data_IF_828156056203
#
_entry.id   IF_828156056203
#
_cell.length_a   1.000
_cell.length_b   1.000
_cell.length_c   1.000
_cell.angle_alpha   90.00
_cell.angle_beta   90.00
_cell.angle_gamma   90.00
#
_symmetry.space_group_name_H-M   'P 1'
#
loop_
_entity.id
_entity.type
_entity.pdbx_description
1 polymer ?
#
# COMPACT_ATOMS: atom_id res chain seq x y z
N UNK A 1 29.18 -11.62 7.49
CA UNK A 1 29.13 -12.09 8.95
C UNK A 1 27.23 -12.02 8.78
N UNK A 2 26.61 -13.49 8.44
CA UNK A 2 25.18 -12.98 8.42
C UNK A 2 24.57 -12.84 9.95
N UNK A 3 24.02 -11.88 10.12
CA UNK A 3 22.64 -11.96 11.29
C UNK A 3 21.72 -12.30 11.11
N UNK A 4 21.34 -14.03 11.12
CA UNK A 4 20.16 -14.49 11.47
C UNK A 4 19.47 -14.35 12.61
N UNK A 5 18.56 -13.11 12.82
CA UNK A 5 17.80 -13.32 13.91
C UNK A 5 16.88 -14.44 13.79
N UNK A 6 16.87 -15.15 15.22
CA UNK A 6 15.75 -15.89 15.12
C UNK A 6 14.61 -16.06 15.39
N UNK A 7 13.84 -15.65 14.67
CA UNK A 7 11.99 -14.96 14.42
C UNK A 7 12.03 -16.32 13.98
N UNK A 8 10.72 -16.47 14.54
CA UNK A 8 9.77 -17.80 14.26
C UNK A 8 8.89 -17.30 12.97
N UNK A 9 9.53 -18.33 11.75
CA UNK A 9 9.02 -18.31 10.77
C UNK A 9 7.33 -18.15 10.62
N UNK A 10 6.49 -17.14 10.96
CA UNK A 10 5.05 -17.08 11.35
C UNK A 10 4.98 -17.15 9.65
N UNK A 11 4.04 -17.89 9.95
CA UNK A 11 3.52 -17.83 8.30
C UNK A 11 2.30 -16.53 7.93
N UNK A 12 3.08 -16.11 6.92
CA UNK A 12 2.25 -14.85 6.94
C UNK A 12 0.38 -14.48 6.63
N UNK A 13 0.25 -15.78 6.51
CA UNK A 13 -1.44 -16.37 6.31
C UNK A 13 -1.65 -16.21 7.68
N UNK A 14 -1.38 -16.36 8.55
CA UNK A 14 -1.59 -16.19 10.11
C UNK A 14 -1.55 -14.68 10.49
N UNK A 15 -0.81 -13.82 9.93
CA UNK A 15 -1.01 -12.57 10.05
C UNK A 15 -2.01 -11.81 9.56
N UNK A 16 -2.99 -11.71 10.95
CA UNK A 16 -4.78 -10.98 10.24
C UNK A 16 -4.42 -9.43 10.98
N UNK A 17 -4.90 -8.51 10.19
CA UNK A 17 -5.41 -7.17 10.12
C UNK A 17 -6.61 -6.85 10.52
N UNK A 18 -7.18 -6.83 11.10
CA UNK A 18 -8.47 -6.50 11.19
C UNK A 18 -8.86 -4.87 10.52
N UNK A 19 -9.78 -4.86 9.59
CA UNK A 19 -9.97 -3.71 8.91
C UNK A 19 -11.16 -3.39 9.44
N UNK A 20 -11.53 -1.74 9.99
CA UNK A 20 -12.67 -1.38 10.48
C UNK A 20 -13.27 -0.92 9.26
N UNK A 21 -14.60 -0.92 9.68
CA UNK A 21 -15.85 -0.09 8.86
C UNK A 21 -16.14 1.62 9.11
N UNK A 22 -16.16 2.06 8.47
CA UNK A 22 -16.41 3.50 8.91
C UNK A 22 -17.10 4.22 7.68
N UNK A 23 -17.55 5.60 7.76
CA UNK A 23 -18.66 6.28 6.73
C UNK A 23 -17.27 6.87 5.94
N UNK A 24 -17.70 7.23 4.75
CA UNK A 24 -17.30 8.11 3.78
C UNK A 24 -16.59 9.35 4.32
N UNK A 25 -14.86 9.55 4.14
CA UNK A 25 -15.04 11.28 4.54
C UNK A 25 -13.76 11.21 3.16
N UNK A 26 -13.38 13.07 3.59
CA UNK A 26 -12.71 13.38 2.43
C UNK A 26 -11.09 13.04 2.76
N UNK A 27 -10.56 12.80 1.16
CA UNK A 27 -9.18 12.92 1.77
C UNK A 27 -8.41 14.49 1.35
N UNK A 28 -7.55 14.35 2.46
CA UNK A 28 -6.92 15.51 2.44
C UNK A 28 -5.23 15.38 2.25
N UNK A 29 -4.71 14.21 2.65
CA UNK A 29 -3.06 13.98 2.47
C UNK A 29 -2.46 14.03 3.69
N UNK A 30 -3.67 14.65 4.95
CA UNK A 30 -2.70 15.04 6.46
C UNK A 30 -3.03 13.98 7.34
N UNK A 31 -3.71 13.28 6.93
CA UNK A 31 -3.91 11.66 7.92
C UNK A 31 -4.91 12.32 9.14
N UNK A 32 -5.40 13.89 9.14
CA UNK A 32 -5.96 14.06 10.32
C UNK A 32 -7.44 14.12 10.65
N UNK A 33 -7.98 13.07 9.26
CA UNK A 33 -9.76 13.20 9.31
C UNK A 33 -9.87 11.86 10.32
N UNK A 34 -10.99 12.58 11.53
CA UNK A 34 -11.04 12.19 12.84
C UNK A 34 -11.64 10.16 12.84
N UNK A 35 -12.13 10.36 11.45
CA UNK A 35 -12.28 8.28 11.36
C UNK A 35 -11.17 7.37 11.28
N UNK A 36 -9.55 7.82 11.32
CA UNK A 36 -8.35 7.70 11.09
C UNK A 36 -8.38 6.97 12.78
N UNK A 37 -8.71 7.71 13.67
CA UNK A 37 -8.51 7.06 15.33
C UNK A 37 -9.51 5.94 15.33
N UNK A 38 -10.15 5.33 14.47
CA UNK A 38 -10.98 4.06 14.82
C UNK A 38 -10.01 3.13 14.30
N UNK A 39 -8.80 3.35 13.99
CA UNK A 39 -8.21 2.39 13.70
C UNK A 39 -6.29 2.51 13.97
N UNK A 40 -5.98 1.61 14.69
CA UNK A 40 -4.25 1.44 15.08
C UNK A 40 -3.04 1.31 13.41
N UNK A 41 -2.27 2.06 13.81
CA UNK A 41 -1.23 2.51 13.17
C UNK A 41 -0.37 0.73 13.13
N UNK A 42 -0.14 0.15 11.89
CA UNK A 42 0.41 -1.12 11.60
C UNK A 42 1.95 -0.46 11.13
N UNK A 43 2.87 -1.15 11.49
CA UNK A 43 4.08 -0.72 10.86
C UNK A 43 4.49 -1.66 9.55
N UNK A 44 5.67 -1.45 9.03
CA UNK A 44 6.34 -1.71 7.88
C UNK A 44 7.59 -1.55 8.58
N UNK A 45 8.07 -2.94 8.64
CA UNK A 45 9.32 -3.10 9.06
C UNK A 45 10.33 -2.57 7.33
N UNK A 46 11.46 -2.18 7.37
CA UNK A 46 12.44 -2.52 6.79
C UNK A 46 12.91 -3.58 6.27
N UNK A 47 12.67 -4.35 4.85
CA UNK A 47 12.50 -5.73 4.50
C UNK A 47 14.25 -5.63 2.90
N UNK A 48 14.60 -4.45 2.68
CA UNK A 48 15.59 -4.66 1.73
C UNK A 48 16.39 -3.37 1.84
N UNK A 49 17.30 -3.26 1.28
CA UNK A 49 18.30 -1.98 1.27
C UNK A 49 19.32 -1.92 2.29
N UNK A 50 20.04 -1.00 2.19
CA UNK A 50 20.69 -0.25 3.42
C UNK A 50 20.12 0.34 4.07
N UNK A 51 20.32 -0.05 5.69
CA UNK A 51 19.51 0.59 6.99
C UNK A 51 18.91 2.11 6.62
N UNK A 52 18.28 2.78 6.83
CA UNK A 52 17.89 4.26 6.84
C UNK A 52 17.83 4.86 8.00
N UNK A 53 17.40 4.62 9.11
CA UNK A 53 16.88 4.79 10.10
C UNK A 53 15.39 5.24 10.35
N UNK A 54 14.64 5.23 8.35
CA UNK A 54 13.81 5.74 8.40
C UNK A 54 12.40 4.69 9.21
N UNK A 55 11.25 5.33 8.78
CA UNK A 55 9.81 4.77 9.49
C UNK A 55 8.92 5.05 9.04
N UNK A 56 8.31 3.57 8.61
CA UNK A 56 7.15 3.68 8.19
C UNK A 56 5.97 2.75 8.34
N UNK A 57 5.10 3.41 8.83
CA UNK A 57 3.64 2.71 8.79
C UNK A 57 2.20 3.07 8.32
N UNK A 58 1.13 2.40 8.52
CA UNK A 58 0.09 2.68 7.69
C UNK A 58 -1.10 2.16 8.04
N UNK A 59 -2.47 2.73 7.81
CA UNK A 59 -3.63 2.73 8.76
C UNK A 59 -4.76 1.88 7.27
N UNK A 60 -5.26 1.34 7.62
CA UNK A 60 -6.46 0.62 6.55
C UNK A 60 -8.18 0.78 7.25
N UNK A 61 -8.87 1.78 6.51
CA UNK A 61 -10.28 1.55 6.58
C UNK A 61 -10.91 1.45 5.31
N UNK A 62 -12.46 0.96 5.28
CA UNK A 62 -13.18 0.61 4.39
C UNK A 62 -14.48 0.75 5.15
N UNK A 63 -15.33 1.62 3.46
CA UNK A 63 -16.91 2.18 3.90
C UNK A 63 -17.75 0.98 3.00
N UNK A 64 -18.88 2.03 2.53
CA UNK A 64 -19.96 0.55 1.83
C UNK A 64 -19.60 1.31 0.56
N UNK A 65 -18.63 2.28 0.00
CA UNK A 65 -17.57 2.80 -1.29
C UNK A 65 -16.53 2.31 -1.70
N UNK A 66 -15.85 1.96 -0.88
CA UNK A 66 -14.06 1.75 -1.12
C UNK A 66 -13.47 1.67 0.13
N UNK A 67 -11.81 1.56 -0.03
CA UNK A 67 -11.44 1.16 1.22
C UNK A 67 -10.21 2.62 0.80
N UNK A 68 -9.93 2.72 2.30
CA UNK A 68 -9.24 4.15 2.38
C UNK A 68 -7.72 3.51 2.94
N UNK A 69 -6.68 4.11 2.71
CA UNK A 69 -5.32 3.81 3.17
C UNK A 69 -4.65 5.11 3.75
N UNK A 70 -3.65 5.29 4.76
CA UNK A 70 -3.33 6.39 5.13
C UNK A 70 -1.88 5.56 5.12
N UNK A 71 -0.59 6.23 4.71
CA UNK A 71 0.65 6.01 5.34
C UNK A 71 1.13 7.08 5.35
N UNK A 72 2.44 6.65 6.65
CA UNK A 72 2.66 8.30 7.14
C UNK A 72 4.51 7.11 6.79
N UNK A 73 5.23 7.96 6.37
CA UNK A 73 7.16 7.95 6.14
C UNK A 73 7.45 8.61 6.45
N UNK A 74 8.88 8.62 7.19
CA UNK A 74 9.83 9.23 7.84
C UNK A 74 10.40 9.87 7.14
N UNK A 75 11.45 10.78 6.88
CA UNK A 75 12.10 11.09 5.67
C UNK A 75 13.11 12.36 5.38
N UNK A 76 13.92 12.64 4.87
CA UNK A 76 14.96 13.36 4.95
C UNK A 76 15.26 13.91 3.79
N UNK A 77 14.75 13.54 2.33
CA UNK A 77 14.92 13.75 1.10
C UNK A 77 13.48 13.18 0.29
N UNK A 78 13.22 14.18 -0.84
CA UNK A 78 11.98 13.40 -1.62
C UNK A 78 12.62 12.92 -2.71
N UNK A 79 13.10 11.66 -2.75
CA UNK A 79 13.37 11.24 -4.27
C UNK A 79 12.33 11.50 -5.38
N UNK A 80 11.51 11.94 -6.13
CA UNK A 80 10.77 11.68 -6.67
C UNK A 80 10.76 12.77 -8.17
N UNK A 81 10.37 12.70 -9.51
CA UNK A 81 10.64 13.51 -10.38
C UNK A 81 9.57 13.31 -11.53
N UNK A 82 8.63 12.14 -11.12
CA UNK A 82 7.59 11.97 -12.32
C UNK A 82 6.62 12.38 -11.81
N UNK A 83 6.14 13.33 -12.85
CA UNK A 83 5.09 14.09 -12.97
C UNK A 83 3.88 14.33 -13.09
N UNK A 84 3.21 12.96 -13.62
CA UNK A 84 2.01 12.25 -14.29
C UNK A 84 1.65 10.98 -13.49
N UNK A 85 0.29 10.80 -14.06
CA UNK A 85 -0.25 10.09 -13.26
C UNK A 85 0.19 8.73 -14.60
N UNK A 86 0.39 7.24 -14.05
CA UNK A 86 0.47 6.32 -15.09
C UNK A 86 1.75 6.08 -15.65
N UNK A 87 3.05 7.04 -15.09
CA UNK A 87 3.98 6.87 -15.03
C UNK A 87 4.64 5.53 -14.00
N UNK A 88 5.89 4.86 -14.29
CA UNK A 88 6.75 3.99 -13.34
C UNK A 88 7.19 4.31 -12.22
N UNK A 89 6.10 4.43 -11.28
CA UNK A 89 6.14 5.45 -9.98
C UNK A 89 7.45 4.40 -9.00
N UNK A 90 7.33 3.34 -8.98
CA UNK A 90 8.19 1.95 -8.45
C UNK A 90 9.55 2.62 -8.27
N UNK A 91 10.03 3.45 -9.54
CA UNK A 91 11.56 3.72 -9.60
C UNK A 91 12.06 4.72 -8.89
N UNK A 92 10.74 5.29 -8.19
CA UNK A 92 11.04 6.76 -6.76
C UNK A 92 10.97 6.64 -6.00
N UNK A 93 10.65 7.23 -5.15
CA UNK A 93 9.89 7.10 -3.91
C UNK A 93 8.53 6.79 -4.17
N UNK A 94 8.02 6.12 -3.15
CA UNK A 94 6.65 5.45 -3.47
C UNK A 94 6.10 4.57 -2.55
N UNK A 95 4.84 4.74 -2.42
CA UNK A 95 4.17 3.54 -1.01
C UNK A 95 3.30 2.52 -2.26
N UNK A 96 2.78 1.58 -1.68
CA UNK A 96 1.99 0.73 -2.89
C UNK A 96 1.28 -0.02 -1.74
N UNK A 97 -0.27 0.01 -2.17
CA UNK A 97 -0.81 -0.85 -1.78
C UNK A 97 -1.58 -2.40 -2.47
N UNK A 98 -1.22 -3.48 -1.91
CA UNK A 98 -1.57 -4.89 -3.16
C UNK A 98 -3.17 -5.52 -2.17
N UNK A 99 -4.18 -5.88 -3.11
CA UNK A 99 -5.36 -6.32 -2.54
C UNK A 99 -5.73 -7.58 -3.70
N UNK A 100 -5.90 -8.85 -2.90
CA UNK A 100 -5.75 -9.67 -4.19
C UNK A 100 -7.16 -10.05 -3.07
N UNK A 101 -7.91 -9.74 -3.62
CA UNK A 101 -9.57 -10.16 -3.05
C UNK A 101 -10.41 -11.66 -3.27
N UNK A 102 -9.46 -12.48 -4.22
CA UNK A 102 -9.70 -13.77 -4.23
C UNK A 102 -8.41 -14.64 -4.70
N UNK A 103 -7.69 -15.76 -4.10
CA UNK A 103 -6.51 -16.40 -4.47
C UNK A 103 -7.07 -17.34 -5.18
N UNK A 104 -7.95 -18.13 -5.56
CA UNK A 104 -8.47 -18.63 -6.78
C UNK A 104 -7.94 -18.27 -7.85
N UNK A 105 -8.01 -16.82 -7.98
CA UNK A 105 -8.00 -16.04 -9.35
C UNK A 105 -6.33 -15.53 -9.05
N UNK A 106 -6.41 -15.55 -10.48
CA UNK A 106 -4.85 -15.34 -10.93
C UNK A 106 -4.63 -13.78 -11.19
N UNK A 107 -5.61 -12.67 -10.52
CA UNK A 107 -5.66 -11.40 -11.00
C UNK A 107 -5.65 -10.83 -9.10
N UNK A 108 -4.69 -9.38 -9.46
CA UNK A 108 -4.58 -8.72 -7.97
C UNK A 108 -4.73 -7.06 -8.40
N UNK A 109 -5.28 -6.23 -7.50
CA UNK A 109 -4.99 -4.78 -7.56
C UNK A 109 -3.97 -4.89 -7.14
N UNK A 110 -2.91 -3.58 -7.50
CA UNK A 110 -1.96 -2.94 -7.04
C UNK A 110 -2.19 -1.27 -7.64
N UNK A 111 -1.95 -0.73 -6.10
CA UNK A 111 -2.41 0.93 -6.01
C UNK A 111 -0.70 1.60 -6.26
N UNK A 112 0.02 2.76 -6.46
CA UNK A 112 1.23 3.20 -6.45
C UNK A 112 0.43 4.65 -5.99
N UNK A 113 1.55 5.37 -5.15
CA UNK A 113 0.93 6.68 -4.82
C UNK A 113 3.05 7.33 -4.71
N UNK A 114 2.94 8.53 -5.49
CA UNK A 114 4.45 8.69 -4.87
C UNK A 114 4.39 10.65 -4.22
N UNK A 115 5.43 10.44 -3.15
CA UNK A 115 4.76 11.89 -2.34
C UNK A 115 4.81 13.46 -3.36
N UNK A 116 4.79 13.17 -4.63
CA UNK A 116 4.75 14.19 -5.47
C UNK A 116 3.07 14.08 -5.96
N UNK A 117 2.21 13.24 -5.46
CA UNK A 117 0.61 13.11 -5.83
C UNK A 117 0.49 12.35 -7.17
N UNK A 118 1.18 11.64 -7.37
CA UNK A 118 1.43 11.09 -8.78
C UNK A 118 0.44 9.75 -8.38
N UNK A 119 -0.27 8.81 -9.31
CA UNK A 119 -0.61 7.68 -8.64
C UNK A 119 -0.81 7.01 -10.33
N UNK A 120 -0.35 5.39 -10.05
CA UNK A 120 -0.32 4.27 -10.86
C UNK A 120 -1.30 3.11 -10.65
N UNK A 121 -2.18 3.14 -10.77
CA UNK A 121 -3.22 2.02 -10.72
C UNK A 121 -2.87 0.69 -11.61
N UNK A 122 -2.91 -0.16 -11.29
CA UNK A 122 -2.51 -1.80 -12.06
C UNK A 122 -3.14 -2.49 -11.40
N UNK A 123 -3.29 -3.68 -12.65
CA UNK A 123 -3.69 -4.97 -12.34
C UNK A 123 -2.85 -6.01 -13.01
N UNK A 124 -2.13 -7.16 -11.86
CA UNK A 124 -1.48 -7.79 -11.99
C UNK A 124 -2.11 -9.35 -12.25
N UNK A 125 -1.54 -9.82 -13.49
CA UNK A 125 -1.76 -11.59 -13.82
C UNK A 125 -0.49 -12.22 -12.93
N UNK A 126 -1.11 -12.91 -11.82
CA UNK A 126 -0.07 -14.29 -11.90
C UNK A 126 -0.21 -15.01 -11.01
N UNK A 127 -0.37 -16.38 -11.37
CA UNK A 127 -0.73 -17.40 -11.67
C UNK A 127 0.51 -18.33 -11.01
N UNK A 128 0.11 -18.68 -9.68
CA UNK A 128 1.08 -20.16 -8.82
C UNK A 128 2.18 -19.06 -8.66
N UNK A 129 2.48 -17.99 -8.06
CA UNK A 129 3.74 -17.47 -8.11
C UNK A 129 3.99 -17.02 -9.71
N UNK A 130 3.75 -17.21 -10.86
CA UNK A 130 4.38 -17.12 -11.72
C UNK A 130 3.65 -15.22 -12.49
N UNK A 131 4.44 -14.53 -11.99
CA UNK A 131 4.00 -12.92 -12.44
C UNK A 131 4.07 -12.99 -14.52
N UNK A 132 2.87 -12.22 -14.76
CA UNK A 132 3.12 -12.16 -15.94
C UNK A 132 3.14 -10.68 -16.49
N UNK A 133 3.80 -9.43 -15.64
CA UNK A 133 3.94 -8.22 -15.51
C UNK A 133 2.20 -7.44 -15.31
N UNK A 134 2.12 -6.68 -15.40
CA UNK A 134 1.09 -5.61 -14.87
C UNK A 134 0.43 -4.57 -16.43
N UNK A 135 -0.83 -4.44 -15.88
CA UNK A 135 -1.20 -3.15 -17.05
C UNK A 135 -2.07 -2.04 -16.17
N UNK A 136 -1.52 -0.76 -16.61
CA UNK A 136 -2.25 0.62 -16.13
C UNK A 136 -4.01 0.23 -16.13
N UNK A 137 -4.50 0.18 -15.01
CA UNK A 137 -5.74 0.13 -14.66
C UNK A 137 -6.91 1.51 -14.70
N UNK A 138 -6.56 2.00 -16.03
CA UNK A 138 -7.35 3.13 -15.99
C UNK A 138 -8.74 3.45 -15.71
N UNK A 139 -8.99 3.88 -15.60
CA UNK A 139 -10.32 4.70 -14.91
C UNK A 139 -10.96 6.10 -15.47
N UNK A 140 -12.58 6.56 -14.82
CA UNK A 140 -12.93 7.55 -15.42
C UNK A 140 -14.62 7.66 -14.52
N UNK A 141 -15.20 8.70 -14.15
CA UNK A 141 -16.01 9.19 -13.45
C UNK A 141 -16.22 8.34 -12.05
N UNK A 142 -16.80 7.76 -11.74
CA UNK A 142 -17.03 7.16 -10.06
C UNK A 142 -15.93 5.79 -9.84
N UNK A 143 -15.17 5.12 -11.12
CA UNK A 143 -14.17 4.81 -10.89
C UNK A 143 -12.89 5.48 -10.40
N UNK A 144 -12.85 6.51 -10.39
CA UNK A 144 -11.67 7.28 -10.10
C UNK A 144 -11.30 7.22 -8.07
N UNK A 145 -10.12 7.29 -8.18
CA UNK A 145 -9.40 6.91 -7.22
C UNK A 145 -9.68 8.43 -6.36
N UNK A 146 -9.26 8.70 -5.45
CA UNK A 146 -8.98 9.73 -4.86
C UNK A 146 -7.96 10.42 -3.47
N UNK A 147 -6.79 10.64 -4.17
CA UNK A 147 -5.35 10.80 -3.39
C UNK A 147 -5.09 12.16 -2.62
N UNK A 148 -4.25 12.42 -1.78
CA UNK A 148 -3.47 13.42 -1.47
C UNK A 148 -2.31 13.01 -0.49
N UNK A 149 -1.32 13.64 -0.70
CA UNK A 149 -0.18 13.42 -0.45
C UNK A 149 0.26 15.04 0.62
N UNK A 150 0.77 14.65 1.15
CA UNK A 150 1.89 15.83 2.88
C UNK A 150 2.90 15.77 2.42
N UNK A 151 3.69 16.71 2.41
CA UNK A 151 5.01 16.95 2.91
C UNK A 151 5.48 17.34 3.74
N UNK A 152 5.80 16.93 5.17
CA UNK A 152 6.05 17.66 6.49
C UNK A 152 7.42 18.15 6.69
N UNK A 153 7.92 19.77 7.16
CA UNK A 153 9.20 20.06 6.83
C UNK A 153 9.33 20.95 7.61
N UNK A 154 10.48 21.28 8.40
CA UNK A 154 10.86 22.26 9.37
C UNK A 154 11.70 23.09 8.44
N UNK A 155 11.57 24.24 8.22
CA UNK A 155 12.36 25.31 6.91
C UNK A 155 12.31 24.32 5.68
N UNK A 156 13.37 24.35 5.53
CA UNK A 156 13.85 23.46 3.88
C UNK A 156 14.07 21.90 4.39
N UNK A 157 14.05 21.61 5.80
CA UNK A 157 14.61 20.11 6.08
C UNK A 157 12.88 19.18 5.39
N UNK A 158 12.88 18.01 4.99
CA UNK A 158 11.86 17.11 4.90
C UNK A 158 12.12 16.79 6.09
N UNK A 159 10.63 16.34 7.22
CA UNK A 159 10.82 15.14 8.30
C UNK A 159 9.71 14.06 7.50
N UNK A 160 9.28 14.75 7.28
CA UNK A 160 8.25 13.08 6.53
C UNK A 160 7.30 13.27 5.46
N UNK A 161 7.01 12.25 4.99
CA UNK A 161 5.55 12.80 4.53
C UNK A 161 4.40 11.49 4.53
N UNK A 162 2.98 11.88 4.21
CA UNK A 162 2.07 10.58 3.95
C UNK A 162 1.59 10.89 2.84
N UNK A 163 1.03 9.68 2.42
CA UNK A 163 -0.11 9.52 1.68
C UNK A 163 -1.64 9.06 2.00
N UNK A 164 -2.53 9.79 1.63
CA UNK A 164 -4.00 9.53 2.27
C UNK A 164 -4.78 9.12 0.80
N UNK A 165 -5.18 8.33 0.28
CA UNK A 165 -5.93 7.70 -0.62
C UNK A 165 -7.15 6.79 -0.77
N UNK A 166 -8.29 7.08 -1.45
CA UNK A 166 -9.47 6.00 -1.06
C UNK A 166 -9.36 5.39 -2.68
N UNK A 167 -9.62 4.13 -2.45
CA UNK A 167 -10.17 3.46 -3.79
C UNK A 167 -11.14 2.66 -3.81
N UNK A 168 -12.21 3.32 -4.88
CA UNK A 168 -13.66 3.06 -4.98
C UNK A 168 -13.64 1.67 -5.38
N UNK A 169 -15.00 0.41 -5.26
CA UNK A 169 -14.95 -0.75 -5.30
C UNK A 169 -15.14 -0.70 -7.24
N UNK A 170 -15.50 -0.06 -7.64
CA UNK A 170 -16.28 0.30 -8.52
C UNK A 170 -14.94 -0.07 -9.72
N UNK A 171 -13.69 0.76 -9.10
CA UNK A 171 -12.42 0.56 -9.69
C UNK A 171 -11.70 -1.14 -9.78
N UNK A 172 -12.08 -2.03 -8.78
CA UNK A 172 -11.40 -3.46 -8.22
C UNK A 172 -12.04 -4.32 -9.16
N UNK A 173 -13.45 -3.87 -9.92
CA UNK A 173 -14.19 -4.68 -10.94
C UNK A 173 -13.22 -5.11 -11.90
N UNK A 174 -12.53 -6.36 -12.44
CA UNK A 174 -13.76 -7.21 -12.82
C UNK A 174 -13.30 -8.34 -11.25
N UNK A 175 -12.25 -7.88 -10.57
CA UNK A 175 -11.88 -8.64 -9.44
C UNK A 175 -13.34 -9.58 -8.49
N UNK A 176 -13.57 -10.62 -8.17
CA UNK A 176 -14.44 -11.29 -7.00
C UNK A 176 -14.24 -11.06 -5.88
N UNK A 177 -15.15 -11.48 -5.14
CA UNK A 177 -15.11 -10.87 -3.59
C UNK A 177 -15.62 -9.34 -3.51
N UNK A 178 -15.70 -8.24 -3.97
CA UNK A 178 -15.61 -7.50 -3.85
C UNK A 178 -17.12 -6.61 -4.11
N UNK A 179 -17.75 -5.55 -3.57
CA UNK A 179 -17.27 -5.34 -2.38
C UNK A 179 -17.34 -6.21 -1.24
N UNK A 180 -16.04 -6.21 0.12
CA UNK A 180 -16.06 -6.87 1.12
C UNK A 180 -17.40 -6.80 2.11
N UNK A 181 -17.96 -7.73 2.50
CA UNK A 181 -18.76 -7.95 3.89
C UNK A 181 -18.11 -7.96 4.68
N UNK A 182 -18.70 -7.59 6.31
CA UNK A 182 -18.42 -8.39 7.32
C UNK A 182 -17.62 -10.13 7.32
N UNK A 183 -16.09 -10.02 7.86
CA UNK A 183 -15.89 -11.24 8.22
C UNK A 183 -15.60 -12.06 6.87
N UNK A 184 -15.55 -11.50 5.19
CA UNK A 184 -14.97 -11.18 4.14
C UNK A 184 -13.32 -11.29 4.56
N UNK A 185 -12.19 -12.16 4.14
CA UNK A 185 -10.90 -12.23 4.00
C UNK A 185 -10.32 -11.59 2.75
N UNK A 186 -9.67 -11.22 2.71
CA UNK A 186 -8.96 -10.25 1.36
C UNK A 186 -6.74 -10.89 1.78
N UNK A 187 -6.34 -11.22 0.77
CA UNK A 187 -4.67 -11.35 1.16
C UNK A 187 -4.64 -10.01 0.59
N UNK A 188 -3.46 -9.56 1.12
CA UNK A 188 -3.15 -7.92 0.76
C UNK A 188 -1.57 -7.79 1.00
N UNK A 189 -0.55 -6.83 0.94
CA UNK A 189 0.36 -6.55 1.65
C UNK A 189 0.71 -4.96 1.10
N UNK A 190 1.69 -4.35 1.92
CA UNK A 190 1.63 -2.92 1.81
C UNK A 190 2.94 -2.63 2.19
N UNK A 191 3.95 -1.32 1.33
CA UNK A 191 5.17 -1.65 0.61
C UNK A 191 5.37 -0.15 0.72
N UNK A 192 6.95 -0.04 0.74
CA UNK A 192 7.17 1.76 0.64
C UNK A 192 8.89 1.14 0.03
N UNK A 193 9.36 2.09 -1.44
CA UNK A 193 10.08 2.01 -1.88
C UNK A 193 10.97 3.65 -1.56
N UNK A 194 12.46 3.70 -1.19
CA UNK A 194 13.04 5.10 -0.86
C UNK A 194 14.22 4.84 -1.79
N UNK A 195 14.81 5.75 -2.65
CA UNK A 195 15.69 6.41 -3.53
C UNK A 195 16.92 6.90 -2.62
N UNK A 196 16.58 7.36 -1.51
CA UNK A 196 17.37 8.25 -1.47
C UNK A 196 19.45 8.15 -0.97
N UNK A 197 19.50 6.63 -0.83
CA UNK A 197 20.83 6.11 -0.94
C UNK A 197 21.04 4.90 -1.51
N UNK A 198 20.41 4.62 -3.19
CA UNK A 198 20.14 3.65 -3.29
C UNK A 198 18.26 3.12 -2.53
N UNK A 199 18.08 1.73 -3.69
CA UNK A 199 16.55 1.34 -2.75
C UNK A 199 16.74 0.78 -1.59
N UNK A 200 15.59 1.02 -0.68
CA UNK A 200 15.30 0.66 0.60
C UNK A 200 14.09 0.35 0.60
N UNK A 201 13.58 -0.76 1.18
CA UNK A 201 12.34 -1.45 0.83
C UNK A 201 11.76 -1.60 2.04
N UNK A 202 10.53 -0.84 2.25
CA UNK A 202 9.70 -1.85 3.34
C UNK A 202 8.64 -2.57 3.30
N UNK A 203 7.93 -3.56 3.82
CA UNK A 203 7.19 -4.40 4.00
C UNK A 203 6.18 -5.03 4.72
N UNK A 204 5.32 -4.61 4.69
CA UNK A 204 4.39 -5.61 5.83
C UNK A 204 4.15 -6.93 6.21
N UNK A 205 4.40 -7.61 5.25
CA UNK A 205 5.05 -8.99 5.24
C UNK A 205 6.00 -9.36 3.88
N UNK A 206 7.02 -9.80 5.10
CA UNK A 206 8.32 -9.84 3.73
C UNK A 206 7.86 -10.89 3.18
N UNK A 207 8.49 -10.36 1.85
CA UNK A 207 8.08 -11.52 0.52
C UNK A 207 9.65 -12.45 0.51
N UNK A 208 9.75 -13.47 -0.49
CA UNK A 208 11.32 -13.98 -0.65
C UNK A 208 11.43 -14.06 -1.70
N UNK A 209 10.62 -13.21 -2.94
CA UNK A 209 11.80 -12.90 -3.72
C UNK A 209 11.49 -11.94 -4.38
N UNK A 210 10.34 -11.04 -4.79
CA UNK A 210 10.07 -9.52 -5.03
C UNK A 210 8.33 -9.71 -4.44
N UNK A 211 8.23 -8.55 -4.66
CA UNK A 211 6.64 -7.77 -4.00
C UNK A 211 5.39 -8.59 -4.45
N UNK A 212 5.46 -9.16 -5.60
CA UNK A 212 4.37 -9.87 -6.57
C UNK A 212 4.94 -11.55 -5.56
N UNK A 213 5.32 -11.85 -5.19
CA UNK A 213 5.32 -12.94 -3.62
C UNK A 213 3.67 -13.35 -3.20
N UNK A 214 2.58 -13.08 -3.65
CA UNK A 214 1.22 -13.11 -3.11
C UNK A 214 1.21 -13.89 -2.07
N UNK A 215 1.98 -15.17 -2.31
CA UNK A 215 1.96 -16.67 -1.67
C UNK A 215 2.34 -15.87 0.39
N UNK A 216 3.05 -14.57 0.11
CA UNK A 216 3.37 -14.26 1.76
C UNK A 216 3.01 -13.04 1.94
N UNK A 217 1.37 -12.90 1.28
CA UNK A 217 0.85 -11.50 1.64
C UNK A 217 0.32 -11.87 3.00
N UNK A 218 -0.31 -10.94 3.81
CA UNK A 218 -0.79 -10.68 5.01
C UNK A 218 -2.57 -10.88 4.89
N UNK A 219 -3.10 -11.20 5.83
CA UNK A 219 -4.60 -11.23 5.68
C UNK A 219 -5.60 -9.83 6.36
N UNK A 220 -5.81 -9.53 5.35
CA UNK A 220 -7.34 -8.46 5.72
C UNK A 220 -8.43 -9.19 6.15
N UNK A 221 -9.01 -8.95 7.32
CA UNK A 221 -10.42 -9.57 7.55
C UNK A 221 -10.87 -8.20 7.81
N UNK A 222 -12.53 -8.15 7.51
CA UNK A 222 -13.31 -6.85 7.26
C UNK A 222 -14.26 -7.23 8.22
N UNK A 223 -14.61 -6.10 9.37
CA UNK A 223 -15.17 -6.30 10.71
C UNK A 223 -16.11 -5.45 10.48
#
# INVERSE_FOLDING_TARGET
>A
MSYTQPGRDINPRDSVLKVRKTVDFVITGSGKAPQWNQTQWSNLPQAGGKPTGYSTRFKILYSDTGIYCLFNCSDRKITATRNADFLDLYNEDVVEAFFHPDESQPLYFEYELSPLNYELPIMVPNFKGRFYGWRPWNYEGARKTRHATYIEKDGTAVLSWTAEFFIPYSLLTPLPNVPPVKGTRWRANFYRIDYDNGDAEWSWQLTRTNFHDYERFGTLEFD
#
